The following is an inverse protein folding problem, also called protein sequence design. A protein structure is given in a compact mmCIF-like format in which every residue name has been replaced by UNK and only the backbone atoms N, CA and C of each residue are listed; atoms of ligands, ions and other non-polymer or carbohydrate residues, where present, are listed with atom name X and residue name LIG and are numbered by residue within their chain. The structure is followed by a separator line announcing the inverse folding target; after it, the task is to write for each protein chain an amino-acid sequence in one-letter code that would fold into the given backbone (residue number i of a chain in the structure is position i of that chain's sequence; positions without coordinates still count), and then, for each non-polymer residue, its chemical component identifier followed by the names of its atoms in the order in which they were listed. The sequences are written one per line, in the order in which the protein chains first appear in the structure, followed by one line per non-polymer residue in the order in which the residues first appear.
data_IF_374415427815
#
_entry.id   IF_374415427815
#
_cell.length_a   1.000
_cell.length_b   1.000
_cell.length_c   1.000
_cell.angle_alpha   90.00
_cell.angle_beta   90.00
_cell.angle_gamma   90.00
#
_symmetry.space_group_name_H-M   'P 1'
#
loop_
_entity.id
_entity.type
_entity.pdbx_description
1 polymer ?
#
# COMPACT_ATOMS: atom_id res chain seq x y z
N UNK A 1 6.04 13.94 -7.38
CA UNK A 1 6.69 15.52 -7.33
C UNK A 1 6.85 15.98 -6.04
N UNK A 2 7.96 16.54 -5.59
CA UNK A 2 7.75 17.13 -4.00
C UNK A 2 6.70 17.97 -4.06
N UNK A 3 5.40 18.11 -3.24
CA UNK A 3 4.34 18.47 -2.31
C UNK A 3 4.41 18.69 -0.81
N UNK A 4 5.72 18.67 -0.40
CA UNK A 4 5.43 19.04 1.27
C UNK A 4 4.88 20.20 1.30
N UNK A 5 3.57 19.62 1.84
CA UNK A 5 2.59 20.45 2.36
C UNK A 5 3.19 20.56 3.97
N UNK A 6 4.46 21.80 3.88
CA UNK A 6 4.57 21.98 4.97
C UNK A 6 4.73 23.19 4.93
N UNK A 7 3.77 24.16 4.87
CA UNK A 7 3.69 25.31 4.57
C UNK A 7 4.78 26.67 4.09
N UNK A 8 4.88 25.68 2.57
CA UNK A 8 6.12 26.76 2.02
C UNK A 8 5.81 27.85 1.57
N UNK A 9 6.61 28.88 1.40
CA UNK A 9 6.66 30.22 0.73
C UNK A 9 5.89 29.78 -0.42
N UNK A 10 4.86 30.94 -1.01
CA UNK A 10 4.22 31.13 -2.22
C UNK A 10 5.15 31.72 -2.96
N UNK A 11 6.88 31.93 -2.75
CA UNK A 11 7.79 32.60 -3.59
C UNK A 11 8.64 31.25 -4.33
N UNK A 12 8.61 31.38 -5.66
CA UNK A 12 9.20 30.57 -6.73
C UNK A 12 10.52 30.18 -6.32
N UNK A 13 10.94 29.20 -6.02
CA UNK A 13 12.51 28.61 -5.86
C UNK A 13 13.59 28.94 -6.91
N UNK A 14 14.70 29.97 -6.76
CA UNK A 14 15.70 30.43 -7.18
C UNK A 14 15.76 30.06 -8.93
N UNK A 15 15.79 28.48 -8.71
CA UNK A 15 15.75 27.59 -10.39
C UNK A 15 14.67 28.60 -10.79
N UNK A 16 13.64 28.38 -10.55
CA UNK A 16 12.21 28.86 -11.33
C UNK A 16 12.33 30.31 -11.36
N UNK A 17 12.77 31.50 -11.15
CA UNK A 17 13.01 32.33 -11.43
C UNK A 17 13.86 32.61 -12.65
N UNK A 18 15.48 32.09 -12.19
CA UNK A 18 16.24 31.68 -13.18
C UNK A 18 16.00 31.29 -14.11
N UNK A 19 15.13 29.84 -14.05
CA UNK A 19 14.87 29.71 -15.61
C UNK A 19 13.59 30.28 -16.20
N UNK A 20 13.09 31.05 -15.60
CA UNK A 20 11.67 31.85 -16.07
C UNK A 20 12.28 33.17 -16.56
N UNK A 21 13.69 33.47 -16.50
CA UNK A 21 14.47 34.83 -16.92
C UNK A 21 15.36 34.09 -18.49
N UNK A 22 15.50 33.17 -17.93
CA UNK A 22 16.32 32.53 -18.94
C UNK A 22 15.57 32.68 -20.33
N UNK A 23 14.26 31.70 -19.86
CA UNK A 23 13.51 31.63 -20.97
C UNK A 23 12.87 33.03 -21.52
N UNK A 24 12.42 34.12 -20.77
CA UNK A 24 11.73 35.32 -20.95
C UNK A 24 12.73 35.89 -22.05
N UNK A 25 14.28 36.18 -22.02
CA UNK A 25 15.30 36.52 -22.93
C UNK A 25 15.48 35.37 -23.69
N UNK A 26 14.65 34.53 -24.25
CA UNK A 26 14.36 33.63 -25.07
C UNK A 26 13.70 33.64 -26.22
N UNK A 27 12.57 34.57 -25.62
CA UNK A 27 11.66 35.01 -26.69
C UNK A 27 11.98 36.47 -27.33
N UNK A 28 12.94 36.94 -27.43
CA UNK A 28 13.68 37.92 -27.86
C UNK A 28 14.13 37.46 -29.07
N UNK A 29 14.35 36.03 -29.19
CA UNK A 29 15.36 35.33 -30.61
C UNK A 29 14.91 34.82 -31.42
N UNK A 30 13.42 35.25 -31.29
CA UNK A 30 12.48 34.03 -32.47
C UNK A 30 13.28 34.09 -33.70
N UNK A 31 13.69 32.91 -33.99
CA UNK A 31 14.49 32.90 -35.80
C UNK A 31 15.60 31.62 -35.42
N UNK A 32 16.53 31.67 -34.24
CA UNK A 32 17.74 30.96 -34.59
C UNK A 32 17.72 29.71 -33.32
N UNK A 33 17.68 28.48 -33.81
CA UNK A 33 17.61 26.89 -33.49
C UNK A 33 19.00 26.68 -32.54
N UNK A 34 19.99 27.62 -32.96
CA UNK A 34 21.20 27.41 -32.04
C UNK A 34 21.37 28.25 -30.89
N UNK A 35 21.00 29.52 -30.72
CA UNK A 35 20.93 30.03 -29.66
C UNK A 35 20.09 29.36 -28.38
N UNK A 36 18.56 28.80 -28.90
CA UNK A 36 18.06 27.52 -27.92
C UNK A 36 18.93 26.66 -27.57
N UNK A 37 19.77 25.83 -28.72
CA UNK A 37 20.50 24.85 -27.78
C UNK A 37 21.45 25.27 -26.58
N UNK A 38 22.12 26.36 -27.00
CA UNK A 38 23.05 26.89 -25.96
C UNK A 38 22.43 27.17 -24.80
N UNK A 39 21.46 27.65 -24.61
CA UNK A 39 20.78 27.71 -23.55
C UNK A 39 19.83 26.35 -22.19
N UNK A 40 19.86 25.57 -23.42
CA UNK A 40 19.32 24.54 -22.72
C UNK A 40 20.50 23.71 -22.21
N UNK A 41 21.75 23.84 -23.00
CA UNK A 41 22.96 23.26 -22.01
C UNK A 41 23.51 23.70 -21.22
N UNK A 42 23.11 25.02 -20.87
CA UNK A 42 23.20 25.81 -19.55
C UNK A 42 22.04 25.25 -17.99
N UNK A 43 20.94 24.95 -18.98
CA UNK A 43 19.67 24.66 -17.29
C UNK A 43 20.37 23.91 -16.32
N UNK A 44 21.04 22.61 -17.18
CA UNK A 44 21.49 22.03 -16.03
C UNK A 44 22.46 22.40 -14.73
N UNK A 45 23.15 23.71 -15.25
CA UNK A 45 24.23 24.17 -14.63
C UNK A 45 23.25 25.56 -13.60
N UNK A 46 21.96 25.61 -13.98
CA UNK A 46 20.69 25.91 -12.45
C UNK A 46 20.48 25.31 -11.66
N UNK A 47 20.02 24.20 -12.05
CA UNK A 47 20.08 22.99 -11.13
C UNK A 47 20.68 23.02 -10.36
N UNK A 48 20.25 23.30 -8.80
CA UNK A 48 20.76 22.86 -7.65
C UNK A 48 19.98 21.81 -7.29
N UNK A 49 20.46 20.51 -6.83
CA UNK A 49 19.33 19.47 -5.93
C UNK A 49 19.94 20.15 -4.23
N UNK A 50 18.56 20.59 -3.98
CA UNK A 50 18.57 20.64 -2.73
C UNK A 50 18.68 18.95 -1.91
N UNK A 51 19.80 19.13 -0.61
CA UNK A 51 19.24 17.86 -0.24
C UNK A 51 18.25 17.54 0.69
N UNK A 52 18.15 16.42 0.29
CA UNK A 52 17.32 15.75 1.06
C UNK A 52 17.02 15.37 2.03
N UNK A 53 17.05 16.68 3.16
CA UNK A 53 17.29 16.47 4.31
C UNK A 53 16.22 15.54 4.88
N UNK A 54 16.79 14.38 5.46
CA UNK A 54 15.38 13.13 5.76
C UNK A 54 15.71 13.15 7.26
N UNK A 55 14.73 14.47 7.82
CA UNK A 55 14.95 14.74 9.42
C UNK A 55 14.53 14.04 10.58
N UNK A 56 13.42 12.97 9.97
CA UNK A 56 13.54 11.81 10.87
C UNK A 56 14.27 10.43 10.51
N UNK A 57 14.01 9.86 11.78
CA UNK A 57 14.62 8.29 11.54
C UNK A 57 13.51 7.42 10.82
N UNK A 58 13.66 6.93 9.71
CA UNK A 58 12.11 5.99 9.12
C UNK A 58 12.42 4.60 10.37
N UNK A 59 11.18 4.71 10.66
CA UNK A 59 10.10 3.70 11.35
C UNK A 59 9.73 2.49 10.25
N UNK A 60 10.01 0.94 10.25
CA UNK A 60 9.73 0.54 9.82
C UNK A 60 8.52 -0.21 10.09
N UNK A 61 7.39 0.12 8.93
CA UNK A 61 6.21 -0.76 9.18
C UNK A 61 6.78 -2.18 8.93
N UNK A 62 5.35 -2.51 9.76
CA UNK A 62 5.41 -4.42 9.67
C UNK A 62 3.64 -4.41 10.60
N UNK A 63 3.65 -5.70 10.14
CA UNK A 63 2.64 -6.89 10.55
C UNK A 63 3.08 -7.96 10.72
N UNK A 64 2.56 -8.50 12.39
CA UNK A 64 2.66 -9.67 12.19
C UNK A 64 1.19 -10.44 12.35
N UNK A 65 1.07 -11.42 12.31
CA UNK A 65 -0.24 -12.48 11.56
C UNK A 65 -0.09 -13.91 12.42
N UNK A 66 -0.90 -13.99 13.46
CA UNK A 66 -0.65 -15.08 14.01
C UNK A 66 -2.21 -15.72 13.99
N UNK A 67 -2.49 -17.05 14.29
CA UNK A 67 -3.41 -17.74 13.91
C UNK A 67 -3.85 -18.32 14.83
N UNK A 68 -5.31 -18.51 15.94
CA UNK A 68 -5.29 -19.25 16.75
C UNK A 68 -5.98 -20.92 16.36
N UNK A 69 -5.42 -21.69 15.89
CA UNK A 69 -5.13 -23.08 15.47
C UNK A 69 -4.73 -22.70 14.00
N UNK A 70 -5.78 -24.24 12.84
CA UNK A 70 -5.19 -24.04 11.68
C UNK A 70 -4.11 -24.62 11.50
N UNK A 71 -3.15 -25.24 12.45
CA UNK A 71 -2.30 -26.15 12.11
C UNK A 71 -2.38 -27.51 11.26
N UNK A 72 -1.57 -28.05 10.43
CA UNK A 72 -1.02 -29.69 9.52
C UNK A 72 -2.32 -30.36 10.62
N UNK A 73 -1.98 -30.60 12.16
CA UNK A 73 -2.06 -31.64 12.93
C UNK A 73 -3.38 -31.43 14.00
N UNK A 74 -4.14 -29.99 13.64
CA UNK A 74 -5.37 -29.21 14.04
C UNK A 74 -6.13 -28.33 12.90
N UNK A 75 -5.84 -28.84 12.00
CA UNK A 75 -6.62 -27.65 11.20
C UNK A 75 -8.43 -27.45 11.57
N UNK A 76 -8.51 -26.18 11.19
CA UNK A 76 -10.02 -24.99 11.13
C UNK A 76 -10.93 -26.17 10.30
N UNK A 77 -12.28 -26.60 11.39
CA UNK A 77 -13.50 -26.89 10.89
C UNK A 77 -13.99 -25.95 9.57
N UNK A 78 -14.62 -26.05 8.44
CA UNK A 78 -15.58 -25.77 7.53
C UNK A 78 -16.19 -26.85 6.84
N UNK A 79 -17.52 -26.27 6.44
CA UNK A 79 -18.80 -26.89 5.94
C UNK A 79 -17.61 -26.27 4.16
N UNK A 80 -17.87 -27.57 3.45
CA UNK A 80 -17.60 -27.61 1.64
C UNK A 80 -18.07 -26.50 1.01
N UNK A 81 -17.97 -25.23 0.01
CA UNK A 81 -18.75 -24.71 -0.43
C UNK A 81 -19.55 -23.48 -0.01
N UNK A 82 -19.34 -23.08 1.55
CA UNK A 82 -19.66 -22.55 2.00
C UNK A 82 -18.97 -21.49 3.01
N UNK A 83 -18.86 -20.05 2.83
CA UNK A 83 -17.83 -19.10 3.44
C UNK A 83 -17.53 -19.18 5.25
N UNK A 84 -16.06 -19.17 5.30
CA UNK A 84 -15.45 -19.31 6.64
C UNK A 84 -15.06 -18.25 7.39
N UNK A 85 -15.11 -17.93 8.35
CA UNK A 85 -14.78 -17.28 9.34
C UNK A 85 -13.31 -17.62 9.36
N UNK A 86 -12.04 -16.78 9.19
CA UNK A 86 -10.81 -16.91 9.56
C UNK A 86 -10.45 -15.97 10.43
N UNK A 87 -10.58 -16.37 11.58
CA UNK A 87 -9.69 -15.78 13.17
C UNK A 87 -8.16 -15.41 13.11
N UNK A 88 -8.19 -14.36 12.97
CA UNK A 88 -6.47 -13.87 12.96
C UNK A 88 -6.06 -12.73 13.90
N UNK A 89 -5.01 -13.28 14.62
CA UNK A 89 -4.56 -11.99 15.79
C UNK A 89 -3.60 -11.07 15.04
N UNK A 90 -3.59 -10.16 14.75
CA UNK A 90 -3.15 -8.90 14.28
C UNK A 90 -2.31 -8.01 14.96
N UNK A 91 -0.69 -8.32 14.87
CA UNK A 91 -0.10 -7.11 15.04
C UNK A 91 0.68 -6.16 14.23
N UNK A 92 -0.07 -4.69 14.38
CA UNK A 92 0.50 -3.78 13.87
C UNK A 92 1.73 -2.67 14.26
N UNK A 93 2.78 -2.28 13.18
CA UNK A 93 4.11 -1.49 14.05
C UNK A 93 4.13 -0.61 13.16
N UNK A 94 4.16 1.30 13.58
CA UNK A 94 4.42 2.16 13.24
C UNK A 94 3.30 2.33 12.26
N UNK A 95 1.94 2.27 12.23
CA UNK A 95 0.96 2.17 10.75
C UNK A 95 0.11 2.73 11.33
N UNK A 96 -0.24 4.03 10.76
CA UNK A 96 -1.47 5.06 10.78
C UNK A 96 -2.47 5.00 10.70
N UNK A 97 -3.48 5.49 10.95
CA UNK A 97 -4.91 4.60 11.30
C UNK A 97 -5.64 5.52 9.77
N UNK A 98 -4.43 5.94 8.92
CA UNK A 98 -4.71 6.89 7.29
C UNK A 98 -4.37 5.28 6.18
N UNK A 99 -4.07 4.69 6.70
CA UNK A 99 -3.46 3.69 5.86
C UNK A 99 -4.35 2.67 5.39
N UNK A 100 -4.67 2.08 4.25
CA UNK A 100 -5.56 1.41 3.92
C UNK A 100 -4.62 -0.23 4.37
N UNK A 101 -5.74 -0.92 4.80
CA UNK A 101 -4.99 -2.30 5.15
C UNK A 101 -5.58 -2.85 4.77
N UNK A 102 -5.47 -4.48 4.25
CA UNK A 102 -5.86 -5.36 3.74
C UNK A 102 -5.53 -6.72 3.78
N UNK A 103 -6.60 -7.91 4.34
CA UNK A 103 -6.17 -8.81 4.07
C UNK A 103 -5.67 -9.65 3.00
N UNK A 104 -4.71 -10.00 2.31
CA UNK A 104 -4.98 -10.98 1.61
C UNK A 104 -4.98 -12.11 1.46
N UNK A 105 -5.94 -12.91 1.11
CA UNK A 105 -5.83 -14.57 1.35
C UNK A 105 -5.61 -15.45 0.05
N UNK A 106 -5.20 -16.57 -0.20
CA UNK A 106 -4.50 -17.22 -0.90
C UNK A 106 -4.93 -18.52 -0.76
N UNK A 107 -5.81 -18.98 -2.02
CA UNK A 107 -5.41 -21.01 -1.79
C UNK A 107 -4.91 -21.27 -3.35
N UNK A 108 -4.21 -22.65 -2.67
CA UNK A 108 -3.28 -23.04 -3.60
C UNK A 108 -3.73 -23.23 -5.11
N UNK A 109 -4.87 -22.63 -5.53
CA UNK A 109 -5.56 -22.79 -7.22
C UNK A 109 -5.30 -21.63 -7.29
N UNK A 110 -4.80 -20.80 -6.75
CA UNK A 110 -4.42 -19.20 -7.49
C UNK A 110 -5.59 -17.68 -7.24
N UNK A 111 -6.75 -18.59 -6.26
CA UNK A 111 -7.89 -17.45 -6.14
C UNK A 111 -7.47 -16.83 -4.87
N UNK A 112 -7.07 -15.35 -5.61
CA UNK A 112 -7.36 -14.72 -4.15
C UNK A 112 -8.58 -13.69 -3.93
N UNK A 113 -8.12 -13.91 -2.94
CA UNK A 113 -9.45 -12.62 -1.89
C UNK A 113 -8.47 -11.81 -1.01
N UNK A 114 -9.53 -10.35 -1.18
CA UNK A 114 -9.33 -8.81 -0.18
C UNK A 114 -10.06 -8.76 0.94
N UNK A 115 -9.41 -8.88 1.92
CA UNK A 115 -10.69 -8.18 2.77
C UNK A 115 -10.38 -6.95 3.55
N UNK A 116 -10.69 -6.14 3.37
CA UNK A 116 -10.20 -4.25 4.03
C UNK A 116 -10.15 -4.95 5.38
N UNK A 117 -9.20 -4.30 5.95
CA UNK A 117 -9.17 -4.16 7.72
C UNK A 117 -9.72 -2.64 8.12
N UNK A 118 -10.99 -2.68 9.14
CA UNK A 118 -11.61 -1.48 9.31
C UNK A 118 -10.29 -0.99 10.41
N UNK A 119 -9.42 0.06 10.22
CA UNK A 119 -8.54 0.88 11.21
C UNK A 119 -9.42 1.83 12.48
N UNK A 120 -10.57 1.70 12.38
CA UNK A 120 -11.48 1.86 13.38
C UNK A 120 -11.40 1.09 14.88
N UNK A 121 -10.91 0.11 14.49
CA UNK A 121 -10.51 -1.41 15.74
C UNK A 121 -9.60 -1.58 16.04
N UNK A 122 -8.57 -0.63 15.32
CA UNK A 122 -7.07 -0.63 16.32
C UNK A 122 -7.38 0.65 17.06
N UNK A 123 -7.02 0.34 18.60
CA UNK A 123 -7.00 1.54 19.55
C UNK A 123 -6.26 2.49 19.28
N UNK A 124 -5.92 3.60 19.65
CA UNK A 124 -5.24 5.09 19.56
C UNK A 124 -4.11 5.33 19.85
N UNK A 125 -3.21 5.80 18.61
CA UNK A 125 -1.67 5.72 18.77
C UNK A 125 -0.77 5.31 19.63
N UNK A 126 -0.61 3.87 19.57
CA UNK A 126 0.47 3.24 19.75
C UNK A 126 1.13 3.17 18.71
N UNK A 127 2.25 3.02 19.06
CA UNK A 127 3.79 2.88 17.75
C UNK A 127 3.51 0.83 17.76
N UNK A 128 2.64 0.22 18.51
CA UNK A 128 2.44 -1.11 18.64
C UNK A 128 0.46 -1.36 18.60
N UNK A 129 -0.03 -2.03 17.77
CA UNK A 129 -1.30 -2.27 18.01
C UNK A 129 -1.65 -3.56 17.77
N UNK A 130 -2.57 -3.70 18.52
CA UNK A 130 -3.25 -5.42 18.49
C UNK A 130 -4.68 -5.32 18.60
N UNK A 131 -5.01 -6.75 17.53
CA UNK A 131 -6.11 -6.59 17.09
C UNK A 131 -6.23 -8.33 16.74
N UNK A 132 -7.83 -8.73 17.36
CA UNK A 132 -8.18 -10.28 17.18
C UNK A 132 -9.39 -9.85 16.04
N UNK A 133 -9.70 -10.16 14.79
CA UNK A 133 -10.59 -10.01 13.97
C UNK A 133 -11.11 -11.77 13.09
N UNK A 134 -12.46 -11.56 12.84
CA UNK A 134 -12.52 -12.52 12.08
C UNK A 134 -12.82 -12.40 10.44
N UNK A 135 -12.25 -12.84 9.79
CA UNK A 135 -12.24 -11.97 8.39
C UNK A 135 -13.08 -13.11 7.34
N UNK A 136 -14.00 -12.90 6.42
CA UNK A 136 -14.82 -13.95 5.76
C UNK A 136 -13.71 -14.45 4.61
N UNK A 137 -13.85 -15.69 4.63
CA UNK A 137 -13.37 -16.02 2.74
C UNK A 137 -14.23 -16.79 2.36
N UNK A 138 -14.32 -16.35 1.26
CA UNK A 138 -15.77 -16.76 0.45
C UNK A 138 -16.21 -18.12 -0.80
N UNK A 139 -14.40 -18.19 -0.72
CA UNK A 139 -14.27 -19.13 -2.20
C UNK A 139 -13.78 -20.15 -1.71
N UNK A 140 -14.46 -20.84 -0.61
CA UNK A 140 -14.27 -22.02 0.10
C UNK A 140 -14.40 -23.14 -1.00
N UNK A 141 -13.58 -23.95 -1.13
CA UNK A 141 -13.33 -25.38 -1.81
C UNK A 141 -14.44 -25.97 -1.93
N UNK A 142 -15.60 -26.95 -2.38
CA UNK A 142 -16.05 -28.36 -2.41
C UNK A 142 -15.04 -29.24 -2.37
N UNK A 143 -14.12 -29.11 -1.01
CA UNK A 143 -13.22 -30.48 -0.94
C UNK A 143 -13.24 -30.53 0.23
N UNK A 144 -12.31 -31.93 0.88
CA UNK A 144 -12.23 -32.16 2.32
C UNK A 144 -11.53 -31.46 3.08
N UNK A 145 -10.87 -31.08 2.71
CA UNK A 145 -9.63 -29.91 3.30
C UNK A 145 -9.00 -29.18 2.20
N UNK A 146 -8.36 -27.92 2.53
CA UNK A 146 -7.46 -26.79 1.85
C UNK A 146 -6.45 -25.98 2.43
N UNK A 147 -5.55 -25.42 1.84
CA UNK A 147 -4.79 -24.70 2.23
C UNK A 147 -5.10 -23.02 2.01
N UNK A 148 -4.94 -22.34 3.08
CA UNK A 148 -5.50 -20.94 2.66
C UNK A 148 -3.97 -19.84 2.99
N UNK A 149 -3.07 -19.18 2.01
CA UNK A 149 -2.29 -18.63 2.40
C UNK A 149 -2.21 -16.90 2.87
N UNK A 150 -2.60 -16.22 4.10
CA UNK A 150 -2.92 -15.23 4.59
C UNK A 150 -1.89 -14.50 4.66
N UNK A 151 -2.18 -13.02 4.51
CA UNK A 151 -0.60 -12.10 4.24
C UNK A 151 -2.14 -10.60 4.62
N UNK A 152 -0.95 -9.34 5.44
CA UNK A 152 -1.35 -8.24 5.38
C UNK A 152 -0.85 -6.99 4.03
N UNK A 153 -1.59 -6.85 3.28
CA UNK A 153 -0.84 -5.57 2.82
C UNK A 153 -1.41 -3.94 2.69
N UNK A 154 -0.08 -3.58 2.68
CA UNK A 154 -0.69 -1.69 2.65
C UNK A 154 -1.01 -1.03 1.47
N UNK A 155 -1.68 -0.82 0.98
CA UNK A 155 -1.88 -0.18 0.11
C UNK A 155 -1.48 1.14 -0.30
N UNK A 156 -0.71 1.00 -1.25
CA UNK A 156 0.24 2.46 -1.82
C UNK A 156 -0.48 3.52 -2.98
N UNK A 157 -0.41 4.71 -1.80
CA UNK A 157 -1.28 5.81 -2.68
C UNK A 157 0.09 6.03 -3.84
N UNK A 158 -0.59 6.72 -4.98
CA UNK A 158 0.13 7.07 -5.85
C UNK A 158 -0.48 8.38 -6.49
N UNK A 159 0.43 9.47 -6.05
CA UNK A 159 0.14 10.74 -6.52
C UNK A 159 -0.65 11.12 -7.51
N UNK A 160 -0.72 10.09 -8.49
CA UNK A 160 -1.28 10.17 -9.82
C UNK A 160 -2.17 9.40 -10.11
N UNK A 161 -3.15 9.71 -9.74
CA UNK A 161 -4.74 9.22 -10.37
C UNK A 161 -5.73 10.12 -9.81
N UNK A 162 -5.85 11.69 -10.26
CA UNK A 162 -6.83 12.59 -10.27
C UNK A 162 -8.23 11.82 -10.97
N UNK A 163 -8.01 10.97 -11.97
CA UNK A 163 -8.97 10.56 -13.27
C UNK A 163 -9.90 9.10 -12.17
N UNK A 164 -10.73 9.50 -11.71
CA UNK A 164 -11.45 8.65 -11.12
C UNK A 164 -11.58 7.39 -12.10
N UNK A 165 -10.95 6.03 -11.44
CA UNK A 165 -11.55 4.88 -12.00
C UNK A 165 -12.66 4.38 -11.11
N UNK A 166 -14.23 4.61 -11.89
CA UNK A 166 -15.31 4.35 -11.32
C UNK A 166 -15.39 2.55 -11.55
N UNK A 167 -15.06 1.90 -10.57
CA UNK A 167 -14.48 0.70 -10.77
C UNK A 167 -14.97 -0.36 -9.37
N UNK A 168 -16.49 -1.24 -9.67
CA UNK A 168 -17.15 -2.35 -8.78
C UNK A 168 -16.41 -2.99 -7.97
N UNK A 169 -15.16 -2.87 -7.89
CA UNK A 169 -14.40 -4.04 -7.34
C UNK A 169 -13.99 -3.65 -6.10
N UNK A 170 -14.83 -5.45 -5.25
CA UNK A 170 -13.98 -5.22 -3.95
C UNK A 170 -13.12 -5.27 -3.44
N UNK A 171 -11.96 -4.89 -3.83
CA UNK A 171 -10.63 -5.06 -3.44
C UNK A 171 -9.65 -4.01 -3.49
N UNK A 172 -8.46 -3.87 -3.47
CA UNK A 172 -7.05 -3.01 -3.51
C UNK A 172 -7.22 -2.02 -5.01
N UNK A 173 -7.45 -0.41 -4.49
CA UNK A 173 -7.77 0.41 -5.90
C UNK A 173 -6.07 0.35 -6.33
N UNK A 174 -4.72 0.75 -5.71
CA UNK A 174 -3.64 0.60 -5.97
C UNK A 174 -3.48 -0.80 -5.28
N UNK A 175 -1.95 -0.71 -5.79
CA UNK A 175 -0.60 -1.92 -5.57
C UNK A 175 -0.10 -1.99 -4.18
N UNK A 176 -0.20 -3.67 -3.73
CA UNK A 176 0.04 -3.35 -2.05
C UNK A 176 1.58 -3.55 -2.00
N UNK A 177 1.84 -3.30 -1.00
CA UNK A 177 3.16 -3.23 -0.34
C UNK A 177 2.78 -4.38 1.07
N UNK A 178 3.31 -5.73 0.93
CA UNK A 178 3.03 -6.99 1.89
C UNK A 178 4.10 -6.17 3.25
N UNK A 179 2.64 -6.49 4.48
CA UNK A 179 3.60 -5.85 5.66
C UNK A 179 4.69 -7.48 6.52
N UNK A 180 3.64 -8.65 6.16
CA UNK A 180 4.51 -9.73 6.79
C UNK A 180 4.50 -11.17 5.31
N UNK A 181 5.06 -12.41 5.73
CA UNK A 181 5.01 -13.20 5.33
C UNK A 181 3.51 -13.54 5.01
N UNK A 182 3.47 -15.12 4.32
CA UNK A 182 2.10 -15.73 3.90
C UNK A 182 2.25 -16.58 4.91
N UNK A 183 1.28 -16.90 5.83
CA UNK A 183 1.25 -17.38 6.72
C UNK A 183 0.22 -18.52 6.72
N UNK A 184 0.14 -19.95 6.55
CA UNK A 184 -0.40 -21.07 6.00
C UNK A 184 -1.73 -21.44 7.42
N UNK A 185 -3.00 -21.88 6.50
CA UNK A 185 -3.86 -21.74 7.87
C UNK A 185 -4.60 -23.45 6.93
N UNK A 186 -4.50 -24.33 7.93
CA UNK A 186 -5.22 -25.61 7.95
C UNK A 186 -6.60 -25.93 7.46
N UNK A 187 -8.10 -26.01 6.49
CA UNK A 187 -8.81 -26.38 6.61
C UNK A 187 -9.27 -28.11 6.74
N UNK A 188 -9.80 -28.74 7.49
CA UNK A 188 -10.56 -29.73 7.14
C UNK A 188 -12.30 -29.85 7.06
N UNK A 189 -13.03 -30.32 6.81
CA UNK A 189 -14.36 -30.42 6.66
C UNK A 189 -14.34 -31.39 7.56
N UNK A 190 -15.32 -31.10 8.96
CA UNK A 190 -15.90 -32.06 9.89
C UNK A 190 -16.42 -33.50 9.10
N UNK A 191 -16.45 -34.19 9.44
CA UNK A 191 -17.74 -34.99 8.87
C UNK A 191 -19.10 -35.19 9.67
N UNK A 192 -19.65 -34.24 10.13
CA UNK A 192 -21.07 -34.66 10.52
C UNK A 192 -21.64 -36.16 10.36
N UNK A 193 -20.79 -36.92 11.55
CA UNK A 193 -21.41 -38.26 11.55
C UNK A 193 -22.82 -38.05 12.38
#
# INVERSE_FOLDING_TARGET
MENLIGSGSTEPSRFIVELRESASNMGSLVGDVSACQMVFKSLPKLFCLKPLTLCTRFKLLKAELDVSGGHPENPLPFVAGLPVGVPLNITLYNISSQINLWVKMKRDDEIIEFVYLDQNQFGHRSDVTNLMSTVPFYNTPRAISFVLKVSIGMECFHEKNIYEVKKLVRGPKYDLAFLCQDVEIHFSSGNNR
#
